data_IF_272310315395
#
_entry.id   IF_272310315395
#
_cell.length_a   1.000
_cell.length_b   1.000
_cell.length_c   1.000
_cell.angle_alpha   90.00
_cell.angle_beta   90.00
_cell.angle_gamma   90.00
#
_symmetry.space_group_name_H-M   'P 1'
#
loop_
_entity.id
_entity.type
_entity.pdbx_description
1 polymer ?
#
# COMPACT_ATOMS: atom_id res chain seq x y z
N UNK A 1 -3.61 12.93 -27.66
CA UNK A 1 -3.04 13.13 -26.47
C UNK A 1 -2.01 11.76 -26.36
N UNK A 2 -1.26 11.42 -25.23
CA UNK A 2 -0.85 10.62 -24.75
C UNK A 2 -0.69 9.69 -23.50
N UNK A 3 -0.76 8.32 -23.55
CA UNK A 3 -1.78 7.99 -22.17
C UNK A 3 0.11 7.12 -21.90
N UNK A 4 0.25 6.93 -20.53
CA UNK A 4 0.98 6.35 -19.97
C UNK A 4 0.72 5.36 -19.13
N UNK A 5 1.20 3.90 -19.34
CA UNK A 5 0.74 2.59 -19.21
C UNK A 5 1.40 1.86 -18.33
N UNK A 6 2.32 2.70 -18.06
CA UNK A 6 3.34 2.38 -16.74
C UNK A 6 3.00 2.99 -15.07
N UNK A 7 3.58 1.76 -14.33
CA UNK A 7 3.13 1.99 -12.79
C UNK A 7 4.02 3.05 -12.20
N UNK A 8 4.61 4.37 -13.36
CA UNK A 8 4.98 5.48 -12.93
C UNK A 8 4.81 6.52 -13.47
N UNK A 9 4.94 7.83 -12.64
CA UNK A 9 4.17 8.99 -13.51
C UNK A 9 5.33 9.47 -14.35
N UNK A 10 4.18 9.65 -15.41
CA UNK A 10 5.09 10.37 -16.68
C UNK A 10 5.98 11.45 -16.61
N UNK A 11 7.12 11.84 -17.24
CA UNK A 11 7.78 12.70 -17.03
C UNK A 11 7.55 13.67 -18.61
N UNK A 12 7.63 14.85 -18.26
CA UNK A 12 7.58 15.74 -19.49
C UNK A 12 6.36 16.76 -18.84
N UNK A 13 6.59 18.21 -19.74
CA UNK A 13 6.09 19.63 -19.45
C UNK A 13 4.61 19.24 -20.42
N UNK A 14 4.19 18.61 -21.21
CA UNK A 14 3.03 18.11 -21.76
C UNK A 14 2.58 17.28 -21.04
N UNK A 15 1.12 17.55 -21.24
CA UNK A 15 -0.26 16.47 -20.51
C UNK A 15 -0.43 15.05 -20.65
N UNK A 16 -0.30 14.62 -20.06
CA UNK A 16 0.01 12.78 -20.42
C UNK A 16 -1.25 12.48 -19.19
N UNK A 17 -2.01 11.56 -20.08
CA UNK A 17 -2.59 10.45 -19.21
C UNK A 17 -1.89 9.69 -18.98
N UNK A 18 -2.52 9.14 -17.35
CA UNK A 18 -1.34 8.15 -16.46
C UNK A 18 -2.55 7.51 -15.32
N UNK A 19 -2.09 6.41 -15.24
CA UNK A 19 -2.91 5.77 -13.99
C UNK A 19 -2.32 5.96 -12.49
N UNK A 20 -1.38 6.71 -12.62
CA UNK A 20 -0.79 6.92 -11.29
C UNK A 20 -0.38 8.73 -11.44
N UNK A 21 -0.32 9.29 -10.58
CA UNK A 21 0.37 10.90 -10.09
C UNK A 21 1.72 11.13 -9.39
N UNK A 22 2.25 12.14 -9.52
CA UNK A 22 3.17 12.52 -8.34
C UNK A 22 3.03 14.20 -8.71
N UNK A 23 3.15 14.78 -7.25
CA UNK A 23 2.49 16.37 -7.07
C UNK A 23 3.94 16.69 -8.09
N UNK A 24 5.28 16.49 -8.02
CA UNK A 24 6.00 16.66 -9.02
C UNK A 24 6.02 16.86 -10.34
N UNK A 25 4.96 16.15 -10.68
CA UNK A 25 4.47 16.12 -12.15
C UNK A 25 3.52 16.34 -12.60
N UNK A 26 3.07 17.78 -12.09
CA UNK A 26 1.64 18.34 -12.61
C UNK A 26 1.10 18.41 -13.96
N UNK A 27 1.66 17.85 -14.97
CA UNK A 27 1.46 17.44 -16.38
C UNK A 27 0.79 16.34 -16.40
N UNK A 28 0.75 15.32 -15.23
CA UNK A 28 -0.18 14.29 -15.03
C UNK A 28 -1.67 14.54 -14.57
N UNK A 29 -2.69 13.93 -15.72
CA UNK A 29 -3.75 14.10 -15.39
C UNK A 29 -4.39 12.12 -15.63
N UNK A 30 -4.30 12.22 -13.95
CA UNK A 30 -4.43 10.76 -13.47
C UNK A 30 -5.78 10.27 -14.21
N UNK A 31 -6.02 9.13 -14.20
CA UNK A 31 -6.83 8.66 -14.64
C UNK A 31 -7.72 7.27 -13.99
N UNK A 32 -8.57 6.60 -14.42
CA UNK A 32 -8.85 4.78 -13.87
C UNK A 32 -7.80 4.31 -15.00
N UNK A 33 -7.60 3.20 -13.86
CA UNK A 33 -6.96 2.10 -14.61
C UNK A 33 -7.93 1.08 -15.09
N UNK A 34 -7.98 0.80 -16.42
CA UNK A 34 -8.78 -0.35 -16.86
C UNK A 34 -8.61 -1.67 -16.27
N UNK A 35 -7.27 -1.90 -16.35
CA UNK A 35 -6.98 -3.20 -15.99
C UNK A 35 -7.36 -3.57 -14.67
N UNK A 36 -7.09 -2.59 -13.43
CA UNK A 36 -7.35 -2.26 -11.99
C UNK A 36 -9.02 -2.79 -11.96
N UNK A 37 -9.77 -2.13 -12.62
CA UNK A 37 -11.32 -2.02 -12.47
C UNK A 37 -11.68 -3.09 -12.98
N UNK A 38 -11.49 -3.78 -14.45
CA UNK A 38 -11.71 -5.39 -15.01
C UNK A 38 -11.47 -6.05 -13.92
N UNK A 39 -10.37 -6.16 -12.84
CA UNK A 39 -9.48 -6.93 -12.00
C UNK A 39 -10.78 -7.59 -10.67
N UNK A 40 -11.26 -6.00 -10.59
CA UNK A 40 -11.70 -5.63 -8.99
C UNK A 40 -13.23 -5.37 -9.44
N UNK A 41 -13.36 -4.78 -10.06
CA UNK A 41 -15.20 -4.12 -10.70
C UNK A 41 -15.98 -4.94 -10.03
N UNK A 42 -17.39 -5.37 -9.05
CA UNK A 42 -18.18 -6.38 -9.16
C UNK A 42 -17.37 -7.53 -8.25
N UNK A 43 -16.42 -7.47 -7.53
CA UNK A 43 -15.87 -8.80 -6.85
C UNK A 43 -16.17 -8.15 -5.93
N UNK A 44 -16.96 -9.53 -4.62
CA UNK A 44 -16.95 -9.24 -3.37
C UNK A 44 -15.30 -9.88 -2.60
N UNK A 45 -14.99 -9.66 -2.21
CA UNK A 45 -13.67 -9.97 -1.02
C UNK A 45 -14.67 -11.08 0.36
N UNK A 46 -14.37 -12.55 -0.10
CA UNK A 46 -14.88 -13.42 1.43
C UNK A 46 -14.62 -12.92 2.44
N UNK A 47 -14.63 -11.90 3.20
CA UNK A 47 -13.74 -11.69 4.44
C UNK A 47 -15.15 -11.60 5.64
N UNK A 48 -15.74 -12.99 5.80
CA UNK A 48 -16.87 -13.14 7.18
C UNK A 48 -16.38 -12.92 8.48
N UNK A 49 -15.37 -12.39 8.50
CA UNK A 49 -14.63 -12.40 10.30
C UNK A 49 -14.61 -11.02 10.57
N UNK A 50 -15.37 -10.96 11.85
CA UNK A 50 -15.77 -9.93 11.96
C UNK A 50 -14.40 -8.96 12.36
N UNK A 51 -14.71 -7.86 12.43
CA UNK A 51 -13.19 -7.04 12.87
C UNK A 51 -12.57 -7.21 14.39
N UNK A 52 -13.84 -6.97 14.80
CA UNK A 52 -13.29 -7.51 16.78
C UNK A 52 -13.09 -8.61 17.19
N UNK A 53 -12.77 -9.53 15.96
CA UNK A 53 -11.97 -10.98 16.53
C UNK A 53 -10.82 -11.12 15.61
N UNK A 54 -10.32 -10.51 14.40
CA UNK A 54 -9.16 -10.25 14.14
C UNK A 54 -8.10 -10.28 15.02
N UNK A 55 -6.70 -11.05 14.66
CA UNK A 55 -5.52 -10.68 15.33
C UNK A 55 -5.23 -8.43 15.39
N UNK A 56 -5.51 -8.47 16.61
CA UNK A 56 -5.05 -7.07 17.13
C UNK A 56 -3.49 -6.54 16.13
N UNK A 57 -3.03 -6.70 15.26
CA UNK A 57 -2.08 -6.58 14.81
C UNK A 57 -1.78 -5.97 12.86
N UNK A 58 -1.02 -5.24 12.72
CA UNK A 58 -1.31 -4.44 11.36
C UNK A 58 -0.42 -5.13 10.15
N UNK A 59 -0.19 -5.76 8.79
CA UNK A 59 0.14 -6.66 8.04
C UNK A 59 0.98 -6.13 7.17
N UNK A 60 2.32 -6.27 6.68
CA UNK A 60 2.17 -5.99 4.93
C UNK A 60 3.27 -7.49 4.38
N UNK A 61 2.20 -7.53 3.13
CA UNK A 61 3.19 -8.49 2.71
C UNK A 61 3.19 -8.10 1.09
N UNK A 62 4.84 -7.72 0.62
CA UNK A 62 4.88 -7.19 -0.64
C UNK A 62 6.26 -7.80 -1.43
N UNK A 63 6.66 -7.47 -2.79
CA UNK A 63 7.92 -6.95 -2.97
C UNK A 63 8.91 -6.14 -2.87
N UNK A 64 10.29 -5.84 -2.83
CA UNK A 64 11.20 -5.13 -2.24
C UNK A 64 10.83 -3.87 -3.18
N UNK A 65 9.37 -3.56 -4.63
CA UNK A 65 9.87 -2.86 -5.30
C UNK A 65 9.55 -1.40 -4.77
N UNK A 66 9.98 -0.15 -5.49
CA UNK A 66 10.16 1.00 -5.44
C UNK A 66 11.24 1.84 -6.40
N UNK A 67 11.16 2.23 -6.96
CA UNK A 67 12.52 3.17 -8.12
C UNK A 67 13.62 3.79 -7.37
N UNK A 68 14.20 2.94 -6.41
CA UNK A 68 15.28 3.90 -5.89
C UNK A 68 16.95 3.20 -5.71
N UNK A 69 18.01 3.58 -6.12
CA UNK A 69 18.76 3.17 -6.42
C UNK A 69 19.86 2.34 -5.65
N UNK A 70 19.14 2.42 -4.05
CA UNK A 70 19.63 1.85 -2.78
C UNK A 70 18.47 1.59 -1.76
N UNK A 71 19.11 0.21 -1.18
CA UNK A 71 18.23 -0.20 0.11
C UNK A 71 17.27 0.81 0.71
N UNK A 72 18.66 1.69 1.52
CA UNK A 72 18.27 2.65 2.24
C UNK A 72 17.35 3.83 2.46
N UNK A 73 16.80 4.02 0.97
CA UNK A 73 15.89 4.90 0.04
C UNK A 73 14.40 4.17 0.21
N UNK A 74 14.84 2.64 -0.10
CA UNK A 74 13.22 1.97 -0.38
C UNK A 74 12.39 1.85 0.77
N UNK A 75 11.38 2.50 0.54
CA UNK A 75 10.29 1.86 1.83
C UNK A 75 9.71 1.23 2.76
N UNK A 76 9.61 0.13 1.59
CA UNK A 76 9.19 -1.21 1.83
C UNK A 76 10.75 -1.79 2.97
N UNK A 77 11.54 -1.67 2.14
CA UNK A 77 12.43 -2.03 2.83
C UNK A 77 12.97 -1.51 4.72
N UNK A 78 12.38 -0.09 4.69
CA UNK A 78 12.53 0.47 5.47
C UNK A 78 11.73 0.61 6.57
N UNK A 79 10.26 0.39 6.26
CA UNK A 79 9.04 -0.23 6.98
C UNK A 79 9.51 -1.81 8.04
N UNK A 80 9.78 -2.40 6.74
CA UNK A 80 10.35 -3.99 7.59
C UNK A 80 11.30 -3.74 8.03
N UNK A 81 12.17 -3.51 8.21
CA UNK A 81 13.36 -3.36 9.17
C UNK A 81 13.38 -2.16 10.56
N UNK A 82 12.71 -1.47 10.22
CA UNK A 82 12.42 -0.78 11.57
C UNK A 82 11.40 -1.34 12.44
N UNK A 83 10.39 -1.66 11.45
CA UNK A 83 9.04 -2.67 12.48
C UNK A 83 9.94 -4.31 13.04
N UNK A 84 11.03 -4.73 12.41
CA UNK A 84 11.01 -5.75 12.34
C UNK A 84 10.95 -6.75 13.88
N UNK A 85 11.23 -5.97 15.14
CA UNK A 85 11.51 -6.51 16.54
C UNK A 85 10.12 -6.33 17.49
N UNK A 86 8.96 -5.49 16.36
CA UNK A 86 7.68 -5.47 16.73
C UNK A 86 6.83 -6.27 16.58
N UNK A 87 6.51 -7.05 18.13
CA UNK A 87 5.15 -8.37 17.72
C UNK A 87 4.06 -7.78 17.07
N UNK A 88 3.26 -6.76 17.41
CA UNK A 88 2.16 -5.87 16.80
C UNK A 88 2.19 -5.75 15.20
N UNK A 89 3.26 -5.97 14.65
CA UNK A 89 3.52 -5.45 13.19
C UNK A 89 4.28 -6.56 12.06
N UNK A 90 3.46 -6.96 11.49
CA UNK A 90 3.99 -7.98 10.71
C UNK A 90 4.58 -7.46 9.23
N UNK A 91 5.54 -6.40 9.23
CA UNK A 91 5.98 -6.40 7.64
C UNK A 91 6.94 -7.65 7.38
N UNK A 92 6.70 -7.40 5.99
CA UNK A 92 8.23 -8.48 5.27
C UNK A 92 8.06 -8.50 3.93
N UNK A 93 9.11 -8.78 3.05
CA UNK A 93 8.93 -8.72 2.13
C UNK A 93 9.19 -10.31 1.40
N UNK A 94 8.04 -10.48 0.35
CA UNK A 94 7.83 -11.91 0.50
C UNK A 94 8.18 -12.50 -1.66
N UNK A 95 9.14 -11.55 -2.18
CA UNK A 95 9.92 -11.75 -2.94
C UNK A 95 11.06 -9.97 -3.38
N UNK A 96 12.05 -10.84 -3.62
CA UNK A 96 12.51 -9.34 -3.82
C UNK A 96 13.08 -9.78 -5.24
N UNK A 97 13.17 -8.11 -5.65
CA UNK A 97 13.03 -8.54 -7.60
C UNK A 97 13.51 -7.18 -7.05
N UNK A 98 13.80 -6.13 -6.85
CA UNK A 98 14.92 -5.08 -7.10
C UNK A 98 16.59 -4.85 -6.42
N UNK A 99 16.74 -5.74 -5.11
CA UNK A 99 17.81 -5.99 -4.60
C UNK A 99 18.20 -7.16 -4.67
N UNK A 100 19.50 -7.87 -4.61
CA UNK A 100 20.26 -9.32 -3.99
C UNK A 100 20.23 -9.04 -2.57
N UNK A 101 20.39 -10.43 -2.37
CA UNK A 101 21.01 -10.30 -0.64
C UNK A 101 22.24 -9.67 -0.61
N UNK A 102 23.22 -9.89 -1.73
CA UNK A 102 24.49 -9.05 -1.05
C UNK A 102 24.22 -7.45 -1.43
N UNK A 103 23.37 -6.68 -2.10
CA UNK A 103 23.33 -5.52 -1.89
C UNK A 103 22.64 -5.34 -0.73
N UNK A 104 21.76 -6.00 -0.20
CA UNK A 104 21.27 -5.92 1.53
C UNK A 104 21.88 -5.88 2.65
N UNK A 105 22.99 -6.81 2.43
CA UNK A 105 23.82 -7.21 3.44
C UNK A 105 24.99 -6.06 3.31
N UNK A 106 25.21 -4.84 2.22
CA UNK A 106 26.36 -3.85 2.27
C UNK A 106 25.58 -2.96 2.59
N UNK A 107 24.12 -2.81 2.87
CA UNK A 107 23.43 -1.82 3.66
C UNK A 107 23.43 -1.98 4.96
N UNK A 108 23.33 -3.23 5.42
CA UNK A 108 23.07 -3.60 6.92
C UNK A 108 21.93 -4.28 7.02
N UNK A 109 21.12 -4.51 6.24
CA UNK A 109 19.94 -5.20 6.30
C UNK A 109 20.00 -6.63 5.62
N UNK A 110 19.53 -7.41 7.26
CA UNK A 110 19.81 -8.84 7.45
C UNK A 110 18.23 -8.92 5.99
N UNK A 111 18.27 -9.98 5.44
CA UNK A 111 17.44 -10.23 4.59
C UNK A 111 16.36 -11.53 5.81
N UNK A 112 16.84 -12.11 6.16
CA UNK A 112 16.42 -12.89 7.28
C UNK A 112 15.21 -12.77 7.92
N UNK A 113 15.91 -11.64 8.49
CA UNK A 113 14.79 -10.49 9.76
C UNK A 113 13.30 -9.80 8.50
N UNK A 114 13.44 -9.60 7.57
CA UNK A 114 12.34 -9.09 6.51
C UNK A 114 11.97 -9.21 5.76
N UNK A 115 12.12 -10.92 5.38
CA UNK A 115 11.71 -11.46 4.86
C UNK A 115 10.39 -12.79 5.28
N UNK A 116 9.63 -13.17 4.36
CA UNK A 116 8.89 -14.23 4.87
C UNK A 116 7.89 -14.73 3.59
N UNK A 117 7.64 -16.09 3.52
CA UNK A 117 6.42 -16.16 2.58
C UNK A 117 4.89 -15.40 1.96
N UNK A 118 4.83 -15.37 0.87
CA UNK A 118 3.52 -14.66 0.10
C UNK A 118 2.61 -15.06 1.23
N UNK A 119 1.19 -14.45 1.53
CA UNK A 119 -0.08 -14.83 2.05
C UNK A 119 -0.85 -13.85 1.07
N UNK A 120 -1.53 -14.65 0.84
CA UNK A 120 -3.19 -14.40 -0.02
C UNK A 120 -3.71 -13.04 0.65
N UNK A 121 -4.37 -12.42 -0.26
CA UNK A 121 -5.75 -11.54 0.46
C UNK A 121 -6.00 -11.81 1.76
N UNK A 122 -6.48 -12.93 1.53
CA UNK A 122 -7.84 -13.86 2.80
C UNK A 122 -6.76 -14.41 3.45
N UNK A 123 -5.86 -14.80 3.93
CA UNK A 123 -4.42 -14.87 4.81
C UNK A 123 -3.96 -13.41 5.78
N UNK A 124 -4.23 -12.59 4.78
CA UNK A 124 -3.85 -10.81 5.52
C UNK A 124 -5.03 -10.26 6.29
N UNK A 125 -6.20 -10.86 5.79
CA UNK A 125 -7.68 -10.66 6.34
C UNK A 125 -7.80 -10.73 7.87
N UNK A 126 -6.62 -12.02 8.24
CA UNK A 126 -6.60 -12.18 9.25
C UNK A 126 -6.24 -11.10 10.72
N UNK A 127 -5.98 -9.71 10.11
CA UNK A 127 -5.18 -8.83 10.60
C UNK A 127 -6.40 -7.95 10.83
N UNK A 128 -6.42 -7.27 11.99
CA UNK A 128 -7.36 -5.48 12.14
C UNK A 128 -7.10 -5.14 10.96
N UNK A 129 -5.50 -5.02 10.90
CA UNK A 129 -5.06 -3.24 9.75
C UNK A 129 -4.56 -4.58 8.58
N UNK A 130 -4.39 -3.59 7.76
CA UNK A 130 -3.46 -3.77 6.46
C UNK A 130 -2.86 -2.62 6.01
N UNK A 131 -1.27 -2.59 5.69
CA UNK A 131 -0.43 -1.32 5.48
C UNK A 131 -0.31 -1.74 4.03
N UNK A 132 -0.43 -0.04 3.31
CA UNK A 132 -0.69 0.04 2.05
C UNK A 132 1.11 1.04 1.91
N UNK A 133 2.20 0.20 1.47
CA UNK A 133 3.39 0.86 1.72
C UNK A 133 3.85 0.87 -0.07
N UNK A 134 3.90 2.21 -0.54
CA UNK A 134 4.49 2.62 -1.72
C UNK A 134 5.52 1.60 -2.23
N UNK A 135 5.10 1.12 -3.85
CA UNK A 135 6.49 0.78 -4.53
C UNK A 135 7.34 1.67 -5.04
N UNK A 136 6.70 1.28 -6.44
CA UNK A 136 7.27 2.39 -7.90
C UNK A 136 6.42 3.91 -7.40
N UNK A 137 5.22 3.57 -7.76
CA UNK A 137 4.32 4.09 -7.22
C UNK A 137 3.34 3.66 -5.49
N UNK A 138 2.13 3.88 -5.90
CA UNK A 138 1.05 3.45 -4.50
C UNK A 138 1.12 1.90 -5.10
N UNK A 139 0.30 1.41 -3.56
CA UNK A 139 0.41 -0.07 -3.79
C UNK A 139 -1.12 -0.53 -4.41
N UNK A 140 -0.31 -0.70 -5.90
CA UNK A 140 -1.27 -1.04 -7.21
C UNK A 140 -2.85 -1.60 -6.67
N UNK A 141 -3.37 -3.12 -6.80
CA UNK A 141 -3.79 -3.61 -6.48
C UNK A 141 -4.98 -3.78 -5.09
N UNK A 142 -3.65 -3.44 -3.95
CA UNK A 142 -4.44 -3.21 -2.98
C UNK A 142 -4.97 -2.58 -2.05
N UNK A 143 -5.56 -1.73 -2.25
CA UNK A 143 -6.58 -1.12 -1.97
C UNK A 143 -7.63 -1.23 -2.09
N UNK A 144 -7.63 -1.44 -3.01
CA UNK A 144 -9.13 -2.17 -4.18
C UNK A 144 -9.80 -3.18 -3.37
N UNK A 145 -8.69 -4.41 -2.92
CA UNK A 145 -9.26 -5.77 -2.50
C UNK A 145 -9.22 -5.23 -0.72
N UNK A 146 -8.19 -4.57 -0.08
CA UNK A 146 -7.98 -4.32 1.14
C UNK A 146 -9.49 -3.64 1.96
N UNK A 147 -10.03 -2.19 0.86
CA UNK A 147 -10.91 -1.55 1.22
C UNK A 147 -12.14 -2.59 1.17
N UNK A 148 -12.16 -3.96 0.46
CA UNK A 148 -13.42 -4.81 0.40
C UNK A 148 -13.75 -5.84 1.20
N UNK A 149 -12.59 -5.39 2.51
CA UNK A 149 -13.04 -6.51 3.87
C UNK A 149 -13.32 -5.24 4.44
N UNK A 150 -13.08 -6.49 5.96
CA UNK A 150 -13.74 -6.16 7.38
C UNK A 150 -12.12 -5.77 7.94
N UNK A 151 -11.07 -5.63 7.33
CA UNK A 151 -9.94 -5.35 7.90
C UNK A 151 -9.86 -3.00 7.47
N UNK A 152 -9.24 -2.85 8.33
CA UNK A 152 -8.65 -1.68 8.16
C UNK A 152 -7.62 -0.71 7.38
N UNK A 153 -7.50 -0.77 5.87
CA UNK A 153 -6.51 -0.55 5.12
C UNK A 153 -6.18 0.88 5.94
N UNK A 154 -4.42 0.77 6.21
CA UNK A 154 -3.68 2.22 6.73
C UNK A 154 -2.88 2.55 5.47
N UNK A 155 -2.93 3.42 5.14
CA UNK A 155 -1.63 4.39 4.19
C UNK A 155 -0.05 4.72 4.83
N UNK A 156 0.58 3.31 5.15
CA UNK A 156 1.95 4.38 5.43
C UNK A 156 2.53 5.26 4.22
N UNK A 157 2.22 6.94 4.60
CA UNK A 157 2.84 7.96 4.28
C UNK A 157 4.15 8.15 3.83
N UNK A 158 4.15 8.29 2.32
CA UNK A 158 5.67 8.20 1.92
C UNK A 158 6.50 9.48 1.81
N UNK A 159 7.78 10.26 2.52
CA UNK A 159 8.17 11.51 2.52
C UNK A 159 8.86 11.41 1.07
N UNK A 160 8.75 10.57 0.17
CA UNK A 160 9.62 10.41 -1.39
C UNK A 160 8.93 10.53 -2.47
N UNK A 161 7.27 10.37 -2.31
CA UNK A 161 6.80 9.55 -3.63
C UNK A 161 5.27 10.18 -2.78
N UNK A 162 4.93 11.24 -3.64
CA UNK A 162 3.06 11.37 -3.91
C UNK A 162 2.83 10.41 -4.33
N UNK A 163 1.57 10.11 -4.01
CA UNK A 163 0.77 8.84 -4.63
C UNK A 163 -0.83 9.59 -5.05
N UNK A 164 -0.55 9.71 -6.15
CA UNK A 164 -2.15 10.18 -6.61
C UNK A 164 -3.34 8.81 -7.15
N UNK A 165 -3.80 8.65 -7.14
CA UNK A 165 -4.89 7.85 -7.72
C UNK A 165 -6.03 9.21 -7.78
N UNK A 166 -7.01 8.28 -8.95
CA UNK A 166 -7.89 9.07 -9.65
C UNK A 166 -9.33 8.96 -8.37
N UNK A 167 -8.97 8.22 -7.22
CA UNK A 167 -9.88 8.23 -6.45
C UNK A 167 -9.24 8.89 -5.21
N UNK A 168 -7.92 8.76 -5.16
CA UNK A 168 -6.93 9.29 -3.46
C UNK A 168 -7.49 10.65 -2.83
N UNK A 169 -8.12 11.75 -3.82
CA UNK A 169 -8.46 12.60 -2.93
C UNK A 169 -9.99 12.99 -2.62
N UNK A 170 -11.00 11.76 -3.13
CA UNK A 170 -12.24 11.29 -2.51
C UNK A 170 -11.99 11.13 -1.29
N UNK A 171 -10.95 9.81 -0.58
CA UNK A 171 -10.66 9.03 0.29
C UNK A 171 -10.21 10.36 1.28
N UNK A 172 -9.12 11.12 0.96
CA UNK A 172 -8.53 11.74 1.73
C UNK A 172 -9.81 12.57 2.08
N UNK A 173 -10.67 13.71 1.53
CA UNK A 173 -11.41 14.65 1.82
C UNK A 173 -12.84 13.99 3.09
N UNK A 174 -13.07 12.63 2.81
CA UNK A 174 -13.87 11.54 3.38
C UNK A 174 -13.36 10.85 4.39
N UNK A 175 -11.82 10.89 5.06
CA UNK A 175 -10.99 10.13 5.86
C UNK A 175 -11.45 9.11 5.98
N UNK A 176 -11.15 7.93 4.87
CA UNK A 176 -11.73 6.60 4.49
C UNK A 176 -10.07 5.97 5.12
N UNK A 177 -9.42 6.66 5.01
CA UNK A 177 -8.05 5.58 4.65
C UNK A 177 -7.46 6.31 5.85
N UNK A 178 -6.52 6.20 7.06
CA UNK A 178 -5.85 6.37 8.05
C UNK A 178 -4.45 6.57 7.40
N UNK A 179 -3.90 7.59 7.59
CA UNK A 179 -2.32 7.97 6.85
C UNK A 179 -1.30 8.01 8.39
N UNK A 180 -0.46 6.67 8.15
CA UNK A 180 0.91 6.87 9.15
C UNK A 180 2.14 7.20 8.99
N UNK A 181 3.20 8.13 9.52
CA UNK A 181 4.41 7.75 8.87
C UNK A 181 4.91 7.08 9.20
N UNK A 182 6.03 6.50 8.44
CA UNK A 182 6.67 4.87 9.32
C UNK A 182 7.11 5.51 10.46
N UNK A 183 7.68 5.99 10.90
CA UNK A 183 7.87 6.42 12.70
C UNK A 183 6.84 6.31 13.39
N UNK A 184 5.75 6.17 12.69
CA UNK A 184 4.52 6.46 13.39
C UNK A 184 3.70 5.40 13.44
N UNK A 185 3.92 4.13 12.80
CA UNK A 185 3.27 2.97 12.62
C UNK A 185 2.81 2.23 13.71
N UNK A 186 3.77 2.17 15.08
CA UNK A 186 3.46 1.60 16.34
C UNK A 186 2.05 2.45 17.08
N UNK A 187 1.87 3.64 16.70
CA UNK A 187 0.30 4.42 16.67
C UNK A 187 -1.12 3.63 16.29
N UNK A 188 -0.57 2.70 15.07
CA UNK A 188 -1.76 1.92 14.11
C UNK A 188 -3.19 1.61 15.12
N UNK A 189 -2.52 1.32 16.75
CA UNK A 189 -3.46 0.80 17.51
C UNK A 189 -4.74 1.98 17.72
N UNK A 190 -4.33 2.87 17.62
CA UNK A 190 -4.92 4.14 17.95
C UNK A 190 -6.28 4.35 16.95
N UNK A 191 -5.89 3.90 15.84
CA UNK A 191 -7.07 4.38 14.51
C UNK A 191 -8.14 3.47 15.23
N UNK A 192 -8.87 3.88 15.47
CA UNK A 192 -10.94 3.55 15.73
C UNK A 192 -11.51 2.89 14.53
N UNK A 193 -12.26 1.97 15.21
CA UNK A 193 -13.28 1.33 14.39
C UNK A 193 -13.93 1.45 13.48
N UNK A 194 -14.45 2.83 13.67
CA UNK A 194 -14.96 3.81 12.67
C UNK A 194 -14.42 3.70 11.05
N UNK A 195 -13.20 3.30 11.55
CA UNK A 195 -12.90 3.22 9.70
C UNK A 195 -13.35 2.18 9.23
N UNK A 196 -13.05 1.22 9.74
CA UNK A 196 -13.93 -0.04 9.08
C UNK A 196 -15.29 -0.24 8.55
N UNK A 197 -15.99 0.74 9.24
CA UNK A 197 -17.57 1.22 8.65
C UNK A 197 -17.36 1.84 7.43
N UNK A 198 -16.41 3.35 7.44
CA UNK A 198 -16.56 4.19 6.72
C UNK A 198 -15.53 3.40 5.11
N UNK A 199 -14.44 3.01 5.27
CA UNK A 199 -14.08 2.00 4.51
C UNK A 199 -15.61 0.63 3.63
N UNK A 200 -16.10 0.23 4.37
CA UNK A 200 -17.48 -0.57 3.71
C UNK A 200 -18.19 0.24 3.23
N UNK A 201 -18.27 1.46 3.74
CA UNK A 201 -19.47 2.38 2.85
C UNK A 201 -18.99 2.80 1.67
N UNK A 202 -17.57 3.15 1.77
CA UNK A 202 -16.51 3.78 0.55
C UNK A 202 -17.17 2.52 -0.77
N UNK A 203 -16.54 1.45 -0.22
CA UNK A 203 -15.87 -0.05 -1.22
C UNK A 203 -17.64 0.05 -2.10
N UNK A 204 -19.10 -0.02 -0.74
CA UNK A 204 -20.42 -0.24 -2.20
C UNK A 204 -20.58 0.84 -2.60
N UNK A 205 -20.07 2.12 -3.04
CA UNK A 205 -20.08 3.39 -3.90
C UNK A 205 -19.16 2.87 -4.97
N UNK A 206 -17.87 2.55 -4.63
CA UNK A 206 -17.04 2.50 -5.78
C UNK A 206 -17.17 0.60 -6.95
N UNK A 207 -17.44 0.05 -6.28
CA UNK A 207 -17.45 -1.33 -6.51
C UNK A 207 -19.23 -2.11 -6.89
#
# INVERSE_FOLDING_TARGET
FILNTYDEPATGDFPVFSFCGNEKYQSNIVVPDPHLLSRHMGKTYEDNKDFKTKNSSIIFRGSDTGNFPIPSKNERILACWETKDKPSIDFKISNFVSYSKQCLDMFGFDIDKISANHLSPQDQCQHKYIADINGNTMGWDRSCWALGTNSVLVKIQSTNISDETWYSKYMELNHIVPRLLIKEIENFNSIEAEYNINQQVFNKILL
#
